data_IF_981154165006
#
_entry.id   IF_981154165006
#
_cell.length_a   1.000
_cell.length_b   1.000
_cell.length_c   1.000
_cell.angle_alpha   90.00
_cell.angle_beta   90.00
_cell.angle_gamma   90.00
#
_symmetry.space_group_name_H-M   'P 1'
#
loop_
_entity.id
_entity.type
_entity.pdbx_description
1 polymer ?
#
# COMPACT_ATOMS: atom_id res chain seq x y z
N UNK A 1 3.22 6.70 -35.41
CA UNK A 1 1.82 5.97 -35.22
C UNK A 1 1.64 7.08 -34.70
N UNK A 2 0.34 7.99 -34.65
CA UNK A 2 -0.44 8.75 -33.94
C UNK A 2 -1.30 8.18 -33.82
N UNK A 3 -1.91 7.45 -32.33
CA UNK A 3 -2.72 7.20 -31.60
C UNK A 3 -4.02 8.21 -31.72
N UNK A 4 -4.83 8.06 -32.26
CA UNK A 4 -6.16 8.83 -32.09
C UNK A 4 -6.38 8.33 -31.04
N UNK A 5 -6.82 9.82 -29.88
CA UNK A 5 -7.54 9.27 -28.92
C UNK A 5 -8.88 9.56 -29.18
N UNK A 6 -9.97 8.24 -28.72
CA UNK A 6 -11.30 7.81 -28.63
C UNK A 6 -12.41 8.32 -27.66
N UNK A 7 -12.34 9.84 -28.39
CA UNK A 7 -13.49 10.07 -27.08
C UNK A 7 -14.78 9.80 -26.94
N UNK A 8 -15.16 8.86 -27.61
CA UNK A 8 -16.29 8.02 -26.86
C UNK A 8 -15.97 7.06 -26.12
N UNK A 9 -15.13 6.41 -26.31
CA UNK A 9 -14.47 5.55 -25.26
C UNK A 9 -13.83 6.57 -24.00
N UNK A 10 -13.47 7.31 -24.21
CA UNK A 10 -13.32 8.55 -22.66
C UNK A 10 -14.60 8.33 -21.91
N UNK A 11 -15.55 8.96 -22.80
CA UNK A 11 -16.89 9.81 -21.64
C UNK A 11 -17.65 8.34 -21.38
N UNK A 12 -17.07 6.99 -21.83
CA UNK A 12 -18.07 5.94 -21.30
C UNK A 12 -17.25 5.61 -20.02
N UNK A 13 -16.06 5.66 -20.34
CA UNK A 13 -14.76 5.66 -19.11
C UNK A 13 -15.57 6.59 -18.08
N UNK A 14 -15.71 7.82 -18.40
CA UNK A 14 -15.78 8.55 -17.44
C UNK A 14 -17.59 8.31 -16.37
N UNK A 15 -18.57 8.06 -17.18
CA UNK A 15 -19.82 7.16 -16.76
C UNK A 15 -19.75 6.54 -15.99
N UNK A 16 -18.97 5.20 -16.02
CA UNK A 16 -18.32 4.06 -15.70
C UNK A 16 -17.88 4.65 -14.26
N UNK A 17 -16.69 5.58 -13.97
CA UNK A 17 -16.03 5.95 -12.94
C UNK A 17 -17.15 6.81 -11.72
N UNK A 18 -18.16 7.44 -12.23
CA UNK A 18 -19.54 7.83 -12.00
C UNK A 18 -20.02 7.41 -11.07
N UNK A 19 -20.36 5.75 -11.94
CA UNK A 19 -21.29 4.94 -11.25
C UNK A 19 -20.30 3.96 -10.00
N UNK A 20 -19.29 3.98 -10.04
CA UNK A 20 -18.23 3.29 -9.27
C UNK A 20 -18.13 4.16 -7.82
N UNK A 21 -18.41 5.72 -8.03
CA UNK A 21 -17.73 6.35 -7.17
C UNK A 21 -19.48 6.38 -6.39
N UNK A 22 -20.27 6.48 -7.13
CA UNK A 22 -21.77 6.15 -6.29
C UNK A 22 -22.02 5.28 -5.96
N UNK A 23 -21.50 3.57 -6.06
CA UNK A 23 -21.77 2.67 -5.48
C UNK A 23 -20.71 2.47 -4.56
N UNK A 24 -19.58 3.27 -4.34
CA UNK A 24 -18.54 3.39 -2.88
C UNK A 24 -19.47 4.06 -1.75
N UNK A 25 -20.10 5.64 -2.56
CA UNK A 25 -20.83 5.98 -1.43
C UNK A 25 -21.69 5.33 -0.48
N UNK A 26 -22.80 4.66 -1.37
CA UNK A 26 -23.74 3.83 -1.00
C UNK A 26 -23.10 2.66 -0.31
N UNK A 27 -21.89 1.35 -0.43
CA UNK A 27 -21.48 0.81 0.37
C UNK A 27 -20.48 1.52 1.77
N UNK A 28 -20.29 2.98 1.81
CA UNK A 28 -20.06 3.39 3.29
C UNK A 28 -20.64 3.69 3.72
N UNK A 29 -22.05 3.92 3.07
CA UNK A 29 -23.19 4.75 4.05
C UNK A 29 -23.70 2.81 5.05
N UNK A 30 -23.96 2.14 4.08
CA UNK A 30 -24.32 0.81 4.79
C UNK A 30 -23.14 0.33 5.58
N UNK A 31 -21.88 0.49 5.59
CA UNK A 31 -21.17 0.55 6.36
C UNK A 31 -21.14 0.98 7.84
N UNK A 32 -21.19 1.85 7.64
CA UNK A 32 -21.69 3.12 8.73
C UNK A 32 -23.26 3.29 9.50
N UNK A 33 -23.78 2.31 8.73
CA UNK A 33 -25.49 2.21 9.60
C UNK A 33 -25.47 0.52 10.13
N UNK A 34 -24.48 -0.26 9.77
CA UNK A 34 -24.07 -1.34 10.39
C UNK A 34 -23.11 -0.89 11.72
N UNK A 35 -22.39 -0.18 11.94
CA UNK A 35 -21.76 0.14 12.98
C UNK A 35 -22.80 0.61 13.60
N UNK A 36 -23.54 1.12 13.48
CA UNK A 36 -24.88 1.73 14.57
C UNK A 36 -25.75 0.51 14.89
N UNK A 37 -25.82 -0.11 14.33
CA UNK A 37 -26.67 -1.14 14.46
C UNK A 37 -26.29 -2.33 16.06
N UNK A 38 -24.79 -1.97 15.68
CA UNK A 38 -23.89 -2.90 17.01
C UNK A 38 -23.94 -2.75 18.43
N UNK A 39 -23.94 -1.06 17.99
CA UNK A 39 -23.81 -0.22 19.43
C UNK A 39 -25.32 0.35 20.45
N UNK A 40 -26.17 0.28 19.83
CA UNK A 40 -27.39 0.79 20.55
C UNK A 40 -28.78 0.42 21.39
N UNK A 41 -28.28 -0.71 21.94
CA UNK A 41 -29.76 -1.70 22.53
C UNK A 41 -29.16 -2.17 24.15
N UNK A 42 -28.68 -1.67 24.89
CA UNK A 42 -28.32 -2.59 26.29
C UNK A 42 -29.64 -3.66 26.56
N UNK A 43 -28.75 -4.74 27.07
CA UNK A 43 -30.34 -5.77 27.11
C UNK A 43 -30.12 -5.37 29.03
N UNK A 44 -31.23 -5.43 29.52
CA UNK A 44 -31.74 -5.15 31.21
C UNK A 44 -31.04 -6.32 31.61
N UNK A 45 -30.40 -6.27 32.91
CA UNK A 45 -30.07 -7.48 33.31
C UNK A 45 -30.33 -7.15 35.41
N UNK A 46 -31.09 -7.91 35.33
CA UNK A 46 -31.44 -7.61 36.94
C UNK A 46 -30.77 -8.29 38.07
N UNK A 47 -29.90 -7.63 38.94
CA UNK A 47 -29.05 -7.94 40.38
C UNK A 47 -29.41 -7.10 41.33
N UNK A 48 -29.93 -8.07 42.26
CA UNK A 48 -30.12 -7.38 43.36
C UNK A 48 -31.09 -5.94 43.76
N UNK A 49 -32.00 -5.91 42.59
CA UNK A 49 -33.13 -5.10 42.96
C UNK A 49 -32.29 -3.91 42.34
N UNK A 50 -30.68 -3.82 41.65
CA UNK A 50 -30.97 -2.90 40.38
C UNK A 50 -31.06 -3.43 39.16
N UNK A 51 -31.02 -2.22 38.12
CA UNK A 51 -31.48 -2.51 36.75
C UNK A 51 -30.46 -2.21 36.14
N UNK A 52 -29.27 -2.26 35.38
CA UNK A 52 -28.09 -2.47 34.79
C UNK A 52 -28.09 -2.58 33.90
N UNK A 53 -27.54 -2.16 32.42
CA UNK A 53 -27.64 -1.89 30.95
C UNK A 53 -26.55 -2.56 30.12
N UNK A 54 -26.47 -3.96 30.20
CA UNK A 54 -25.28 -4.19 29.54
C UNK A 54 -24.94 -4.48 28.16
N UNK A 55 -24.08 -3.30 27.50
CA UNK A 55 -24.03 -3.30 26.02
C UNK A 55 -24.50 -4.75 25.09
N UNK A 56 -25.37 -4.95 24.27
CA UNK A 56 -26.12 -5.89 23.72
C UNK A 56 -24.58 -5.69 22.59
N UNK A 57 -24.17 -7.11 22.59
CA UNK A 57 -23.53 -7.34 21.37
C UNK A 57 -23.93 -8.40 20.26
N UNK A 58 -23.68 -8.72 19.30
CA UNK A 58 -24.81 -9.90 18.55
C UNK A 58 -24.24 -10.96 18.61
N UNK A 59 -22.70 -10.85 19.14
CA UNK A 59 -22.54 -12.13 19.42
C UNK A 59 -22.39 -12.92 20.63
N UNK A 60 -22.77 -12.28 21.57
CA UNK A 60 -23.19 -13.15 22.73
C UNK A 60 -22.37 -12.05 24.01
N UNK A 61 -23.06 -13.15 25.19
CA UNK A 61 -22.01 -11.97 26.30
C UNK A 61 -21.13 -13.18 26.96
N UNK A 62 -20.39 -14.32 26.51
CA UNK A 62 -19.49 -15.16 26.92
C UNK A 62 -18.11 -14.44 26.53
N UNK A 63 -16.97 -14.76 26.65
CA UNK A 63 -15.71 -14.68 26.60
C UNK A 63 -15.58 -14.99 25.49
N UNK A 64 -16.26 -15.77 24.58
CA UNK A 64 -16.15 -16.31 23.01
C UNK A 64 -16.46 -15.06 22.20
N UNK A 65 -17.74 -14.82 23.13
CA UNK A 65 -18.64 -13.83 22.09
C UNK A 65 -17.75 -12.36 22.07
N UNK A 66 -17.12 -12.20 23.38
CA UNK A 66 -16.35 -10.50 23.56
C UNK A 66 -15.03 -10.47 22.80
N UNK A 67 -14.26 -12.05 22.48
CA UNK A 67 -13.01 -11.70 21.41
C UNK A 67 -13.66 -12.25 20.07
N UNK A 68 -14.85 -12.48 19.48
CA UNK A 68 -15.01 -12.61 18.26
C UNK A 68 -15.82 -10.48 18.04
N UNK A 69 -16.48 -10.40 19.35
CA UNK A 69 -16.56 -8.51 18.68
C UNK A 69 -16.07 -7.45 18.75
N UNK A 70 -14.84 -7.83 19.45
CA UNK A 70 -13.16 -7.57 19.41
C UNK A 70 -12.89 -7.53 18.21
N UNK A 71 -12.58 -9.01 17.38
CA UNK A 71 -12.25 -9.37 16.43
C UNK A 71 -12.72 -8.53 15.15
N UNK A 72 -14.11 -8.69 14.86
CA UNK A 72 -15.58 -7.92 14.04
C UNK A 72 -15.13 -6.69 14.63
N UNK A 73 -14.80 -5.74 15.62
CA UNK A 73 -14.04 -4.47 15.63
C UNK A 73 -13.19 -3.72 15.01
N UNK A 74 -12.21 -4.77 15.06
CA UNK A 74 -10.78 -4.37 14.20
C UNK A 74 -11.16 -4.59 12.39
N UNK A 75 -11.87 -5.74 12.13
CA UNK A 75 -12.02 -6.18 10.80
C UNK A 75 -12.49 -4.88 10.57
N UNK A 76 -13.72 -4.54 10.68
CA UNK A 76 -15.01 -3.65 10.38
C UNK A 76 -14.28 -2.30 10.36
N UNK A 77 -13.03 -2.09 11.30
CA UNK A 77 -12.29 -0.95 11.09
C UNK A 77 -11.34 -0.75 10.40
N UNK A 78 -10.79 -2.05 10.08
CA UNK A 78 -10.14 -2.41 8.63
C UNK A 78 -10.68 -2.14 6.98
N UNK A 79 -11.65 -2.74 7.67
CA UNK A 79 -12.89 -2.76 6.07
C UNK A 79 -12.95 -0.93 6.01
N UNK A 80 -13.35 -0.38 6.79
CA UNK A 80 -13.76 0.65 6.70
C UNK A 80 -12.96 2.29 5.93
N UNK A 81 -11.62 1.53 6.73
CA UNK A 81 -10.51 2.00 6.19
C UNK A 81 -9.72 1.77 4.89
N UNK A 82 -9.72 0.40 4.55
CA UNK A 82 -9.74 0.46 2.98
C UNK A 82 -10.62 0.67 2.06
N UNK A 83 -12.33 0.77 2.49
CA UNK A 83 -13.10 1.04 1.32
C UNK A 83 -13.13 2.62 1.24
N UNK A 84 -12.82 3.62 1.87
CA UNK A 84 -12.81 4.75 2.13
C UNK A 84 -11.43 4.95 1.44
N UNK A 85 -9.95 4.32 1.69
CA UNK A 85 -8.93 4.50 0.69
C UNK A 85 -9.25 4.28 -0.26
N UNK A 86 -10.23 3.35 -0.84
CA UNK A 86 -10.63 3.24 -2.21
C UNK A 86 -11.55 4.05 -3.46
N UNK A 87 -12.30 4.65 -2.17
CA UNK A 87 -13.00 5.44 -2.64
C UNK A 87 -12.29 7.20 -3.32
N UNK A 88 -11.27 7.68 -2.25
CA UNK A 88 -10.58 8.67 -2.72
C UNK A 88 -9.51 8.08 -3.55
N UNK A 89 -9.24 6.75 -3.59
CA UNK A 89 -8.62 6.78 -5.49
C UNK A 89 -9.81 6.70 -6.51
N UNK A 90 -10.61 6.21 -6.07
CA UNK A 90 -11.48 6.62 -7.39
C UNK A 90 -11.98 7.63 -7.76
N UNK A 91 -12.05 8.52 -6.61
CA UNK A 91 -12.36 9.95 -6.75
C UNK A 91 -11.68 11.08 -7.13
N UNK A 92 -9.89 10.46 -6.86
CA UNK A 92 -8.83 10.83 -7.81
C UNK A 92 -8.82 10.99 -8.86
N UNK A 93 -9.19 9.49 -9.67
CA UNK A 93 -9.01 8.68 -10.77
C UNK A 93 -9.84 9.81 -11.82
N UNK A 94 -11.44 9.62 -11.34
CA UNK A 94 -12.11 10.77 -11.82
C UNK A 94 -11.86 11.52 -12.18
N UNK A 95 -11.46 12.67 -11.35
CA UNK A 95 -10.70 14.18 -11.30
C UNK A 95 -9.66 14.04 -12.30
N UNK A 96 -9.16 13.21 -12.39
CA UNK A 96 -7.34 13.07 -13.50
C UNK A 96 -8.60 12.52 -14.22
N UNK A 97 -9.51 11.84 -14.81
CA UNK A 97 -9.76 11.52 -15.99
C UNK A 97 -10.95 12.71 -16.87
N UNK A 98 -11.06 13.79 -15.88
CA UNK A 98 -12.25 14.74 -16.41
C UNK A 98 -10.95 15.69 -16.67
N UNK A 99 -9.98 16.22 -16.15
CA UNK A 99 -8.67 16.45 -16.42
C UNK A 99 -8.21 16.52 -17.78
N UNK A 100 -8.21 14.84 -17.96
CA UNK A 100 -7.44 14.23 -19.09
C UNK A 100 -8.82 14.42 -20.88
N UNK A 101 -9.51 14.39 -20.41
CA UNK A 101 -10.25 14.54 -21.48
C UNK A 101 -10.49 16.12 -21.39
N UNK A 102 -10.49 16.99 -20.95
CA UNK A 102 -10.88 18.11 -21.20
C UNK A 102 -9.65 18.80 -22.09
N UNK A 103 -7.80 18.41 -21.56
CA UNK A 103 -7.41 18.56 -22.22
C UNK A 103 -6.85 17.89 -23.70
N UNK A 104 -7.27 16.91 -23.67
CA UNK A 104 -7.65 16.16 -24.85
C UNK A 104 -8.34 17.03 -26.13
N UNK A 105 -9.82 17.81 -25.21
CA UNK A 105 -10.51 18.59 -26.13
C UNK A 105 -9.92 20.25 -26.68
N UNK A 106 -9.08 20.60 -25.37
CA UNK A 106 -8.78 22.22 -25.70
C UNK A 106 -7.60 22.46 -26.43
N UNK A 107 -6.42 21.01 -26.23
CA UNK A 107 -4.86 21.30 -26.76
C UNK A 107 -4.67 20.08 -27.70
N UNK A 108 -3.73 20.31 -28.42
CA UNK A 108 -3.07 18.88 -29.65
C UNK A 108 -2.71 18.47 -28.58
N UNK A 109 -2.99 17.13 -29.56
CA UNK A 109 -2.63 15.67 -28.69
C UNK A 109 -1.09 15.53 -27.72
N UNK A 110 -0.21 16.39 -28.41
CA UNK A 110 0.95 15.66 -28.25
C UNK A 110 1.31 16.45 -26.84
N UNK A 111 0.92 17.93 -26.81
CA UNK A 111 0.86 18.47 -25.56
C UNK A 111 -0.15 18.21 -24.72
N UNK A 112 -1.13 17.59 -24.78
CA UNK A 112 -2.51 17.19 -23.78
C UNK A 112 -1.53 16.22 -23.24
N UNK A 113 -0.71 15.27 -23.67
CA UNK A 113 -0.41 13.90 -23.70
C UNK A 113 0.96 14.45 -22.50
N UNK A 114 1.59 15.33 -22.86
CA UNK A 114 3.09 15.82 -22.43
C UNK A 114 2.58 16.77 -21.20
N UNK A 115 0.98 17.24 -20.87
CA UNK A 115 0.70 18.07 -19.85
C UNK A 115 0.42 17.02 -18.63
N UNK A 116 -0.54 15.76 -19.49
CA UNK A 116 -1.09 14.57 -18.50
C UNK A 116 0.10 14.25 -17.97
N UNK A 117 1.22 13.79 -18.78
CA UNK A 117 2.21 12.98 -18.46
C UNK A 117 3.35 14.23 -17.26
N UNK A 118 3.74 14.77 -17.17
CA UNK A 118 4.03 16.19 -16.38
C UNK A 118 3.31 16.40 -15.22
N UNK A 119 1.89 15.94 -15.24
CA UNK A 119 0.90 16.61 -13.89
C UNK A 119 -0.16 15.58 -13.71
N UNK A 120 0.83 14.21 -13.97
CA UNK A 120 0.33 12.57 -13.02
C UNK A 120 0.87 13.07 -11.48
N UNK A 121 -0.37 14.01 -11.19
CA UNK A 121 0.08 14.72 -10.19
C UNK A 121 -0.20 13.39 -8.85
N UNK A 122 1.11 12.70 -8.13
CA UNK A 122 0.78 12.04 -7.09
C UNK A 122 1.80 11.22 -6.45
N UNK A 123 1.60 9.96 -6.79
CA UNK A 123 2.57 8.88 -6.46
C UNK A 123 2.16 7.41 -7.42
N UNK A 124 3.38 6.91 -8.03
CA UNK A 124 3.32 5.80 -8.75
C UNK A 124 3.32 5.13 -7.72
N UNK A 125 2.58 3.75 -6.92
CA UNK A 125 3.32 2.56 -6.32
C UNK A 125 3.12 1.02 -6.95
N UNK A 126 4.29 0.39 -6.77
CA UNK A 126 4.55 -0.46 -7.06
C UNK A 126 4.35 -1.48 -6.22
N UNK A 127 3.27 -2.51 -6.24
CA UNK A 127 3.64 -3.67 -4.91
C UNK A 127 4.30 -4.94 -5.88
N UNK A 128 5.56 -5.30 -5.14
CA UNK A 128 6.17 -6.60 -5.38
C UNK A 128 6.53 -7.86 -4.84
N UNK A 129 6.63 -9.09 -5.52
CA UNK A 129 6.97 -10.04 -3.82
C UNK A 129 8.39 -10.79 -5.32
N UNK A 130 9.33 -10.99 -5.35
CA UNK A 130 10.49 -11.23 -6.03
C UNK A 130 10.82 -12.92 -5.53
N UNK A 131 11.28 -13.69 -6.88
CA UNK A 131 11.62 -15.21 -6.50
C UNK A 131 13.00 -15.21 -5.24
N UNK A 132 12.79 -16.37 -4.29
CA UNK A 132 14.18 -16.33 -3.76
C UNK A 132 15.16 -16.03 -4.55
N UNK A 133 16.33 -16.64 -3.64
CA UNK A 133 17.55 -16.48 -4.47
C UNK A 133 18.48 -17.89 -3.42
N UNK A 134 17.61 -18.88 -2.48
CA UNK A 134 18.54 -19.89 -2.34
C UNK A 134 19.30 -20.87 -3.33
N UNK A 135 19.05 -20.74 -4.98
CA UNK A 135 19.68 -21.30 -6.04
C UNK A 135 20.43 -20.67 -7.13
N UNK A 136 21.87 -20.59 -7.42
CA UNK A 136 21.47 -20.35 -8.19
C UNK A 136 20.67 -19.04 -9.25
N UNK A 137 20.36 -20.40 -10.21
CA UNK A 137 19.31 -19.79 -10.87
C UNK A 137 18.13 -19.40 -10.65
N UNK A 138 17.47 -19.44 -9.14
CA UNK A 138 16.64 -18.33 -8.76
C UNK A 138 16.83 -16.71 -8.65
N UNK A 139 18.73 -17.25 -7.72
CA UNK A 139 18.93 -15.84 -7.50
C UNK A 139 19.12 -15.03 -9.60
N UNK A 140 19.77 -15.91 -10.21
CA UNK A 140 19.14 -15.26 -11.50
C UNK A 140 18.09 -14.89 -12.05
N UNK A 141 17.01 -15.32 -11.36
CA UNK A 141 15.92 -14.89 -12.16
C UNK A 141 15.87 -13.75 -11.05
N UNK A 142 15.58 -13.92 -9.85
CA UNK A 142 15.82 -12.43 -8.94
C UNK A 142 16.21 -10.90 -9.61
N UNK A 143 17.43 -11.45 -10.08
CA UNK A 143 18.28 -10.23 -10.48
C UNK A 143 17.58 -9.68 -11.67
N UNK A 144 16.88 -10.81 -12.66
CA UNK A 144 16.33 -9.96 -13.82
C UNK A 144 15.15 -9.45 -13.41
N UNK A 145 14.24 -9.84 -12.69
CA UNK A 145 13.36 -9.34 -12.21
C UNK A 145 13.70 -8.05 -11.37
N UNK A 146 14.19 -7.62 -10.92
CA UNK A 146 14.90 -6.09 -10.27
C UNK A 146 15.09 -5.65 -11.02
N UNK A 147 15.98 -5.90 -12.10
CA UNK A 147 16.64 -5.09 -13.37
C UNK A 147 14.85 -4.43 -14.60
N UNK A 148 14.25 -5.44 -14.35
CA UNK A 148 12.51 -5.11 -15.16
C UNK A 148 11.97 -4.23 -14.39
N UNK A 149 11.76 -4.02 -12.76
CA UNK A 149 11.07 -3.52 -12.17
C UNK A 149 11.91 -1.84 -12.23
N UNK A 150 13.31 -2.16 -12.25
CA UNK A 150 14.16 -0.84 -12.15
C UNK A 150 13.84 -0.06 -13.69
N UNK A 151 13.55 -1.00 -14.80
CA UNK A 151 13.14 -0.14 -16.01
C UNK A 151 11.66 0.03 -15.95
N UNK A 152 10.72 -0.56 -15.19
CA UNK A 152 9.71 -0.03 -15.29
C UNK A 152 9.28 1.09 -14.14
N UNK A 153 9.90 1.29 -13.44
CA UNK A 153 10.27 2.55 -12.11
C UNK A 153 10.75 3.53 -13.04
N UNK A 154 11.02 3.86 -14.31
CA UNK A 154 11.12 5.12 -14.60
C UNK A 154 12.51 5.26 -15.17
N UNK A 155 13.29 6.39 -15.60
CA UNK A 155 14.35 7.39 -14.50
C UNK A 155 14.48 8.27 -14.13
N UNK A 156 15.69 8.42 -13.65
CA UNK A 156 15.88 9.53 -11.80
C UNK A 156 15.27 11.00 -11.95
N UNK A 157 14.78 11.25 -13.44
CA UNK A 157 13.86 12.41 -13.63
C UNK A 157 12.33 11.92 -13.48
N UNK A 158 11.65 10.82 -13.58
CA UNK A 158 10.55 10.38 -13.50
C UNK A 158 9.88 10.89 -12.24
N UNK A 159 8.38 10.87 -12.33
CA UNK A 159 7.83 11.11 -11.34
C UNK A 159 7.62 10.30 -9.89
N UNK A 160 7.25 11.42 -8.96
CA UNK A 160 6.88 10.43 -7.87
C UNK A 160 6.60 9.15 -7.62
N UNK A 161 7.23 7.99 -6.89
CA UNK A 161 7.06 6.87 -7.27
C UNK A 161 7.38 6.04 -6.03
N UNK A 162 6.57 4.94 -4.97
CA UNK A 162 7.23 4.45 -3.93
C UNK A 162 7.05 2.91 -4.70
N UNK A 163 8.08 2.01 -4.52
CA UNK A 163 8.04 0.40 -4.76
C UNK A 163 8.23 0.11 -3.57
N UNK A 164 6.92 -1.25 -3.20
CA UNK A 164 7.22 -1.71 -1.56
C UNK A 164 7.26 -3.33 -1.56
N UNK A 165 7.52 -4.04 -1.40
CA UNK A 165 7.80 -5.41 -0.83
C UNK A 165 8.63 -6.25 -1.10
N UNK A 166 8.60 -7.49 -1.02
CA UNK A 166 9.46 -8.66 -0.60
C UNK A 166 10.01 -9.00 -1.62
N UNK A 167 11.61 -8.41 -1.57
CA UNK A 167 12.44 -8.40 -2.93
C UNK A 167 13.16 -9.81 -2.23
N UNK A 168 13.18 -10.86 -1.28
CA UNK A 168 13.70 -11.97 -1.16
C UNK A 168 15.49 -11.43 -1.10
N UNK A 169 15.99 -9.85 -0.99
CA UNK A 169 17.23 -9.91 -0.92
C UNK A 169 17.53 -8.51 0.41
N UNK A 170 18.65 -9.21 0.83
CA UNK A 170 19.49 -7.91 1.71
C UNK A 170 20.05 -6.65 0.74
N UNK A 171 19.76 -5.87 1.06
CA UNK A 171 20.35 -4.41 0.25
C UNK A 171 22.18 -4.23 0.60
N UNK A 172 22.53 -4.64 1.52
CA UNK A 172 23.84 -4.60 1.90
C UNK A 172 23.96 -5.96 2.77
N UNK A 173 25.31 -6.69 1.74
CA UNK A 173 25.86 -7.77 2.13
C UNK A 173 26.35 -8.20 3.48
N UNK A 174 26.71 -7.38 4.25
CA UNK A 174 26.61 -7.13 6.13
C UNK A 174 25.59 -7.52 6.55
N UNK A 175 24.61 -7.61 5.89
CA UNK A 175 23.06 -7.58 6.45
C UNK A 175 22.50 -8.99 6.35
N UNK A 176 23.40 -9.87 5.17
CA UNK A 176 23.27 -10.95 5.18
C UNK A 176 23.27 -12.04 6.81
N UNK A 177 22.40 -12.74 7.12
CA UNK A 177 22.25 -13.46 8.01
C UNK A 177 23.63 -14.60 7.72
N UNK A 178 24.70 -15.00 9.39
CA UNK A 178 25.65 -15.94 8.56
C UNK A 178 25.12 -17.16 8.41
N UNK A 179 23.89 -17.77 8.76
CA UNK A 179 23.25 -19.25 8.25
C UNK A 179 21.95 -19.19 7.07
N UNK A 180 21.99 -18.17 6.67
CA UNK A 180 21.14 -17.85 5.14
C UNK A 180 22.32 -17.96 4.01
N UNK A 181 22.14 -18.66 2.86
CA UNK A 181 23.19 -18.55 1.45
C UNK A 181 22.86 -17.43 0.21
N UNK A 182 22.63 -16.10 1.20
CA UNK A 182 22.19 -15.02 0.25
C UNK A 182 23.75 -14.61 -0.58
N UNK A 183 22.98 -14.52 -1.93
CA UNK A 183 24.05 -13.92 -2.99
C UNK A 183 24.17 -12.84 -2.92
N UNK A 184 25.45 -12.33 -3.57
CA UNK A 184 25.92 -11.03 -3.72
C UNK A 184 24.83 -10.01 -4.63
N UNK A 185 24.82 -10.67 -5.61
CA UNK A 185 24.18 -9.81 -7.25
C UNK A 185 23.26 -9.49 -6.71
N UNK A 186 22.41 -9.72 -6.44
CA UNK A 186 20.89 -8.93 -5.79
C UNK A 186 21.33 -7.60 -5.07
N UNK A 187 22.04 -7.79 -4.19
CA UNK A 187 22.26 -6.61 -3.38
C UNK A 187 22.74 -5.21 -4.07
N UNK A 188 23.35 -5.73 -5.24
CA UNK A 188 23.86 -4.52 -5.83
C UNK A 188 23.13 -4.22 -6.35
N UNK A 189 22.22 -4.87 -7.53
CA UNK A 189 20.99 -5.01 -8.17
C UNK A 189 19.75 -3.72 -7.09
N UNK A 190 19.70 -3.81 -5.56
CA UNK A 190 19.07 -3.34 -4.99
C UNK A 190 19.76 -1.46 -4.96
N UNK A 191 20.93 -1.58 -4.79
CA UNK A 191 21.71 -0.54 -4.26
C UNK A 191 21.38 0.31 -6.14
N UNK A 192 21.56 -0.26 -6.37
CA UNK A 192 21.42 0.55 -7.90
C UNK A 192 19.87 1.74 -8.65
N UNK A 193 19.15 1.03 -7.37
CA UNK A 193 17.71 1.99 -7.40
C UNK A 193 18.37 3.90 -7.08
N UNK A 194 19.11 3.66 -6.25
CA UNK A 194 20.03 4.89 -5.85
C UNK A 194 20.15 5.55 -7.21
N UNK A 195 20.68 5.16 -8.15
CA UNK A 195 21.18 6.35 -9.10
C UNK A 195 19.94 6.54 -9.81
N UNK A 196 18.76 6.10 -9.40
CA UNK A 196 17.34 6.50 -10.42
C UNK A 196 16.72 7.75 -9.14
N UNK A 197 17.39 8.02 -8.26
CA UNK A 197 16.29 8.53 -7.70
C UNK A 197 15.77 8.03 -6.14
N UNK A 198 15.76 6.93 -6.26
CA UNK A 198 15.47 5.87 -4.75
C UNK A 198 15.90 6.45 -4.02
N UNK A 199 15.27 6.44 -2.68
CA UNK A 199 15.65 6.19 -1.28
C UNK A 199 15.56 4.61 -1.06
N UNK A 200 17.09 3.66 -1.26
CA UNK A 200 16.91 2.38 -0.89
C UNK A 200 16.41 1.92 0.97
N UNK A 201 16.97 2.96 1.41
CA UNK A 201 17.21 3.13 2.63
C UNK A 201 15.73 3.20 3.71
N UNK A 202 14.98 4.08 3.40
CA UNK A 202 13.62 4.18 3.73
C UNK A 202 12.72 3.70 4.44
N UNK A 203 12.94 1.79 4.16
CA UNK A 203 11.93 0.43 5.04
C UNK A 203 13.03 0.39 5.76
N UNK A 204 14.36 0.84 6.48
CA UNK A 204 15.52 0.25 7.02
C UNK A 204 14.36 0.38 8.87
N UNK A 205 14.31 -0.75 9.44
CA UNK A 205 13.42 -0.87 10.80
C UNK A 205 15.43 -0.81 11.75
N UNK A 206 14.78 -0.23 12.81
CA UNK A 206 16.29 -0.06 13.24
C UNK A 206 15.32 -0.04 14.88
N UNK A 207 15.16 -1.23 15.23
CA UNK A 207 14.46 -1.73 16.57
C UNK A 207 15.25 -2.97 17.37
N UNK A 208 16.48 -2.98 16.81
CA UNK A 208 17.55 -3.77 17.75
C UNK A 208 17.78 -3.04 19.40
N UNK A 209 18.35 -4.10 20.36
CA UNK A 209 18.35 -3.91 21.78
C UNK A 209 19.89 -2.15 21.67
N UNK A 210 20.21 -2.67 20.04
CA UNK A 210 21.43 -1.67 20.11
C UNK A 210 21.20 -0.56 19.00
N UNK A 211 19.79 -0.41 18.66
CA UNK A 211 19.92 0.09 17.36
C UNK A 211 20.19 -0.34 15.71
N UNK A 212 20.82 -2.02 16.04
CA UNK A 212 20.87 -2.25 14.89
C UNK A 212 19.80 -2.82 13.73
N UNK A 213 19.89 -2.38 12.46
CA UNK A 213 18.69 -3.09 11.88
C UNK A 213 18.48 -4.19 11.76
N UNK A 214 16.63 -4.21 11.91
CA UNK A 214 16.09 -5.85 12.03
C UNK A 214 15.09 -5.98 10.54
N UNK A 215 15.08 -6.73 10.08
CA UNK A 215 14.28 -6.65 8.71
C UNK A 215 12.99 -7.41 9.69
N UNK A 216 11.93 -7.59 8.63
CA UNK A 216 10.93 -8.22 8.99
C UNK A 216 10.48 -9.81 8.73
N UNK A 217 11.47 -10.18 8.11
CA UNK A 217 11.22 -11.54 7.75
C UNK A 217 11.45 -12.54 8.96
N UNK A 218 11.12 -13.83 8.99
CA UNK A 218 11.51 -14.82 9.80
C UNK A 218 13.21 -14.40 10.07
N UNK A 219 13.67 -14.73 10.93
CA UNK A 219 15.08 -14.38 11.36
C UNK A 219 15.01 -13.11 11.12
N UNK A 220 14.93 -11.93 11.35
CA UNK A 220 15.09 -10.77 11.19
C UNK A 220 16.14 -10.37 10.16
N UNK A 221 16.09 -10.79 9.02
CA UNK A 221 16.67 -10.58 7.66
C UNK A 221 15.96 -8.93 6.96
N UNK A 222 16.91 -8.30 6.48
CA UNK A 222 16.11 -6.95 5.88
C UNK A 222 15.62 -7.68 4.46
N UNK A 223 14.75 -7.90 3.95
CA UNK A 223 14.52 -8.27 3.01
C UNK A 223 13.43 -7.70 2.14
N UNK A 224 12.49 -7.35 2.96
CA UNK A 224 11.31 -6.33 2.55
C UNK A 224 11.63 -5.06 2.73
N UNK A 225 11.43 -4.04 1.59
CA UNK A 225 11.79 -2.86 1.05
C UNK A 225 10.79 -2.04 0.61
N UNK A 226 10.88 -0.62 1.10
CA UNK A 226 10.41 -0.14 0.70
C UNK A 226 11.70 0.75 0.22
N UNK A 227 11.07 1.30 -1.21
CA UNK A 227 12.11 2.65 -2.50
C UNK A 227 11.13 3.74 -2.79
N UNK A 228 11.33 4.66 -2.29
CA UNK A 228 10.38 5.99 -2.56
C UNK A 228 11.28 6.70 -3.02
N UNK A 229 11.22 7.40 -4.13
CA UNK A 229 11.96 8.51 -5.48
C UNK A 229 10.63 9.64 -5.58
N UNK A 230 10.81 10.85 -5.12
CA UNK A 230 10.02 12.25 -5.51
C UNK A 230 9.12 12.35 -4.55
N UNK A 231 9.38 11.65 -3.28
CA UNK A 231 8.24 11.74 -2.25
C UNK A 231 9.18 12.01 -0.57
N UNK A 232 8.83 12.65 0.15
CA UNK A 232 9.73 12.56 1.88
C UNK A 232 9.28 11.08 2.45
N UNK A 233 10.15 10.71 3.05
CA UNK A 233 9.65 9.93 4.16
C UNK A 233 9.81 9.88 5.57
N UNK A 234 9.04 9.15 6.51
CA UNK A 234 9.44 8.90 8.04
C UNK A 234 10.07 8.17 8.05
N UNK A 235 11.12 7.90 9.55
CA UNK A 235 11.41 6.46 9.23
C UNK A 235 10.33 5.30 9.53
N UNK A 236 11.12 4.21 9.62
CA UNK A 236 10.17 3.13 9.00
C UNK A 236 9.54 2.56 10.97
N UNK A 237 8.72 1.93 10.64
CA UNK A 237 7.70 1.09 11.88
C UNK A 237 7.75 -0.14 11.51
N UNK A 238 8.06 -1.05 12.24
CA UNK A 238 7.51 -2.19 12.42
C UNK A 238 6.39 -2.73 13.21
N UNK A 239 5.45 -3.39 12.13
CA UNK A 239 3.94 -3.81 12.15
C UNK A 239 3.50 -5.06 12.86
N UNK A 240 4.08 -5.71 13.88
CA UNK A 240 3.86 -7.10 14.11
C UNK A 240 2.35 -7.24 13.96
N UNK A 241 2.78 -8.47 13.20
CA UNK A 241 1.31 -9.12 13.03
C UNK A 241 1.79 -11.08 13.15
N UNK A 242 0.64 -11.68 13.76
CA UNK A 242 0.88 -13.24 14.48
C UNK A 242 0.70 -13.92 13.35
N UNK A 243 0.53 -13.17 12.11
CA UNK A 243 -0.83 -14.05 10.74
C UNK A 243 0.48 -14.46 9.56
N UNK A 244 1.41 -13.70 9.70
CA UNK A 244 2.73 -14.02 8.76
C UNK A 244 4.18 -14.50 9.29
N UNK A 245 4.72 -15.48 8.97
CA UNK A 245 6.39 -15.53 8.81
C UNK A 245 7.20 -14.28 8.67
N UNK A 246 6.53 -12.76 8.22
CA UNK A 246 6.81 -12.03 8.33
C UNK A 246 6.23 -10.17 8.58
N UNK A 247 7.14 -9.76 9.40
CA UNK A 247 6.04 -8.47 10.05
C UNK A 247 5.61 -7.72 9.02
N UNK A 248 4.77 -6.81 9.73
CA UNK A 248 4.98 -5.52 8.56
C UNK A 248 5.85 -4.34 8.89
N UNK A 249 5.77 -3.54 7.22
CA UNK A 249 6.96 -2.40 7.49
C UNK A 249 5.81 -1.23 7.30
N UNK A 250 5.94 -0.15 8.28
CA UNK A 250 5.09 0.83 7.37
C UNK A 250 6.08 1.47 7.70
N UNK A 251 5.60 2.82 6.40
CA UNK A 251 6.78 4.02 6.23
C UNK A 251 5.56 5.02 5.83
N UNK A 252 5.46 6.20 6.42
CA UNK A 252 4.50 7.41 6.09
C UNK A 252 5.49 8.27 5.04
N UNK A 253 4.60 8.49 3.71
CA UNK A 253 5.43 9.18 2.92
C UNK A 253 4.55 10.35 2.50
N UNK A 254 5.37 11.40 2.39
CA UNK A 254 5.13 12.73 2.52
C UNK A 254 4.89 13.02 0.99
N UNK A 255 3.95 13.44 0.43
CA UNK A 255 3.80 14.19 -1.13
C UNK A 255 4.55 15.68 -0.81
N UNK A 256 5.15 16.38 -1.76
CA UNK A 256 5.84 17.20 -2.25
C UNK A 256 4.93 18.36 -2.55
N UNK A 257 4.53 19.50 -1.77
CA UNK A 257 3.35 20.80 -1.87
C UNK A 257 3.98 21.17 -3.20
N UNK A 258 2.95 21.16 -3.81
CA UNK A 258 3.02 21.94 -4.93
C UNK A 258 2.11 23.10 -5.35
#
# INVERSE_FOLDING_TARGET
MTIKVDYAELEKLQTETARAQSALAHGLQILGAAAAGASGRGVPTFNMGRVSYQPYTPFGNTSEGGACAAAHGDAFAGVGAAVRAFAATVDSDAERLKLAITLYKVMDHRNAEEFLRNNRNGLDLFSTHLSKNDTSEQAQQQLMQLRHLLGLAGGPLSGNTVIAGDLNAVADPRDVPKDKPFKLPSAEAIRNFDNQNFDHRAGEIHDGPDGRLKGTSAGNAPIDHVLPRGVGTAPAERWQRWESDHDGQRVDVAMPAW
#
